data_IF_124199875802
#
_entry.id   IF_124199875802
#
_cell.length_a   1.000
_cell.length_b   1.000
_cell.length_c   1.000
_cell.angle_alpha   90.00
_cell.angle_beta   90.00
_cell.angle_gamma   90.00
#
_symmetry.space_group_name_H-M   'P 1'
#
loop_
_entity.id
_entity.type
_entity.pdbx_description
1 polymer ?
#
# COMPACT_ATOMS: atom_id res chain seq x y z
N UNK A 1 13.77 49.76 -60.03
CA UNK A 1 13.12 50.14 -59.35
C UNK A 1 12.32 48.81 -58.89
N UNK A 2 13.45 47.96 -58.19
CA UNK A 2 12.97 46.48 -57.89
C UNK A 2 12.27 46.97 -56.38
N UNK A 3 10.74 46.71 -56.27
CA UNK A 3 10.26 46.12 -55.05
C UNK A 3 10.34 44.90 -54.27
N UNK A 4 11.01 45.07 -53.30
CA UNK A 4 11.10 43.86 -52.24
C UNK A 4 10.09 43.45 -51.82
N UNK A 5 9.76 42.57 -51.69
CA UNK A 5 8.48 42.34 -50.73
C UNK A 5 9.24 41.14 -49.91
N UNK A 6 8.66 41.86 -48.63
CA UNK A 6 8.99 41.21 -47.56
C UNK A 6 8.13 40.00 -46.79
N UNK A 7 7.89 39.11 -47.41
CA UNK A 7 7.36 37.64 -46.82
C UNK A 7 7.73 37.63 -44.85
N UNK A 8 6.33 37.83 -44.22
CA UNK A 8 6.60 38.03 -42.69
C UNK A 8 6.02 36.25 -42.68
N UNK A 9 6.89 35.19 -42.29
CA UNK A 9 6.39 33.97 -41.71
C UNK A 9 6.08 34.08 -40.23
N UNK A 10 4.62 33.96 -39.95
CA UNK A 10 3.85 33.96 -38.72
C UNK A 10 4.29 32.56 -38.50
N UNK A 11 5.58 31.96 -37.07
CA UNK A 11 5.25 31.44 -36.59
C UNK A 11 4.25 31.11 -35.95
N UNK A 12 3.31 30.16 -36.01
CA UNK A 12 2.44 30.12 -34.98
C UNK A 12 3.21 28.83 -33.76
N UNK A 13 3.42 29.14 -32.50
CA UNK A 13 4.08 28.43 -31.94
C UNK A 13 2.68 27.84 -31.08
N UNK A 14 2.59 26.27 -31.41
CA UNK A 14 1.77 25.36 -31.06
C UNK A 14 2.26 24.82 -30.09
N UNK A 15 1.87 25.80 -28.30
CA UNK A 15 2.35 25.06 -27.17
C UNK A 15 1.30 23.90 -27.03
N UNK A 16 1.73 23.13 -27.42
CA UNK A 16 0.94 21.68 -26.96
C UNK A 16 1.01 21.38 -25.62
N UNK A 17 -0.09 21.49 -24.86
CA UNK A 17 -0.31 21.41 -23.45
C UNK A 17 -0.55 19.45 -23.31
N UNK A 18 0.69 19.23 -22.75
CA UNK A 18 0.39 17.59 -22.60
C UNK A 18 -1.07 17.26 -22.54
N UNK A 19 -1.48 16.46 -22.43
CA UNK A 19 -2.64 15.78 -21.77
C UNK A 19 -1.99 15.62 -20.23
N UNK A 20 -3.23 16.08 -19.87
CA UNK A 20 -2.76 15.79 -18.26
C UNK A 20 -3.27 14.35 -18.04
N UNK A 21 -2.23 13.57 -18.20
CA UNK A 21 -2.47 12.15 -17.67
C UNK A 21 -3.01 11.98 -16.19
N UNK A 22 -4.47 11.03 -16.46
CA UNK A 22 -5.02 10.28 -15.25
C UNK A 22 -3.94 9.98 -14.10
N UNK A 23 -3.94 10.00 -13.33
CA UNK A 23 -3.48 9.30 -12.42
C UNK A 23 -3.75 7.90 -11.82
N UNK A 24 -3.63 7.28 -11.46
CA UNK A 24 -4.72 5.57 -10.83
C UNK A 24 -3.74 5.26 -9.43
N UNK A 25 -4.81 5.39 -8.37
CA UNK A 25 -3.78 4.87 -7.09
C UNK A 25 -4.97 3.48 -6.64
N UNK A 26 -3.86 2.77 -6.15
CA UNK A 26 -4.84 1.46 -5.44
C UNK A 26 -4.15 1.21 -3.66
N UNK A 27 -5.20 0.94 -3.39
CA UNK A 27 -5.32 0.97 -1.68
C UNK A 27 -5.21 -0.37 -1.06
N UNK A 28 -3.69 -1.08 -0.44
CA UNK A 28 -3.94 -2.03 0.00
C UNK A 28 -4.06 -2.03 1.54
N UNK A 29 -4.64 -2.79 2.17
CA UNK A 29 -5.04 -3.07 3.62
C UNK A 29 -4.00 -3.62 4.19
N UNK A 30 -3.92 -3.21 5.49
CA UNK A 30 -2.87 -4.48 6.25
C UNK A 30 -3.44 -5.85 7.35
N UNK A 31 -3.08 -6.39 7.49
CA UNK A 31 -3.36 -6.98 8.73
C UNK A 31 -4.51 -7.03 9.23
N UNK A 32 -6.18 -8.00 9.75
CA UNK A 32 -6.90 -7.99 9.93
C UNK A 32 -8.14 -6.28 9.43
N UNK A 33 -7.44 -6.20 8.25
CA UNK A 33 -7.93 -5.24 7.69
C UNK A 33 -8.84 -5.47 6.02
N UNK A 34 -9.06 -4.59 5.50
CA UNK A 34 -10.62 -4.63 4.32
C UNK A 34 -10.09 -3.38 3.82
N UNK A 35 -10.82 -3.97 2.39
CA UNK A 35 -11.18 -2.29 1.74
C UNK A 35 -11.78 -1.44 2.49
N UNK A 36 -12.97 -1.37 3.34
CA UNK A 36 -13.98 -0.76 4.28
C UNK A 36 -12.70 -0.17 4.77
N UNK A 37 -11.91 -0.31 5.23
CA UNK A 37 -10.67 0.36 6.11
C UNK A 37 -10.52 1.69 5.60
N UNK A 38 -10.52 1.61 4.37
CA UNK A 38 -9.95 3.39 3.70
C UNK A 38 -10.86 3.66 3.83
N UNK A 39 -12.27 3.50 3.88
CA UNK A 39 -14.03 4.39 3.95
C UNK A 39 -13.86 4.92 5.44
N UNK A 40 -13.66 3.49 6.28
CA UNK A 40 -14.29 3.91 7.86
C UNK A 40 -13.19 4.79 8.46
N UNK A 41 -12.01 5.37 7.84
CA UNK A 41 -10.87 5.88 8.06
C UNK A 41 -10.84 6.91 8.01
N UNK A 42 -11.94 7.41 6.99
CA UNK A 42 -12.28 8.90 6.04
C UNK A 42 -11.10 9.18 5.10
N UNK A 43 -9.89 8.17 4.73
CA UNK A 43 -8.85 8.89 3.68
C UNK A 43 -10.02 9.05 2.39
N UNK A 44 -10.43 7.99 1.93
CA UNK A 44 -10.99 8.02 0.78
C UNK A 44 -11.97 8.80 0.66
N UNK A 45 -12.58 9.69 1.65
CA UNK A 45 -13.74 10.68 1.36
C UNK A 45 -12.71 12.18 1.42
N UNK A 46 -11.14 12.14 2.19
CA UNK A 46 -10.62 13.08 1.97
C UNK A 46 -9.64 13.26 0.39
N UNK A 47 -9.52 11.81 -0.14
CA UNK A 47 -9.46 11.91 -1.71
C UNK A 47 -10.12 12.34 -2.59
N UNK A 48 -11.22 12.15 -2.33
CA UNK A 48 -12.41 12.23 -3.19
C UNK A 48 -13.17 13.81 -3.72
N UNK A 49 -12.57 14.48 -1.98
CA UNK A 49 -12.50 16.09 -2.16
C UNK A 49 -11.32 16.90 -2.43
N UNK A 50 -9.99 15.64 -3.08
CA UNK A 50 -9.06 16.01 -3.83
C UNK A 50 -9.22 15.66 -5.38
N UNK A 51 -10.06 15.30 -5.57
CA UNK A 51 -10.34 15.47 -7.08
C UNK A 51 -9.97 13.74 -7.82
N UNK A 52 -10.32 12.60 -6.58
CA UNK A 52 -9.60 11.28 -7.03
C UNK A 52 -11.24 10.61 -6.89
N UNK A 53 -12.09 9.92 -7.92
CA UNK A 53 -12.88 9.33 -7.69
C UNK A 53 -12.75 7.92 -7.34
N UNK A 54 -13.70 7.42 -6.51
CA UNK A 54 -13.65 5.66 -6.49
C UNK A 54 -13.84 4.77 -7.49
N UNK A 55 -12.79 4.28 -7.99
CA UNK A 55 -13.34 3.14 -9.36
C UNK A 55 -13.90 2.12 -8.83
N UNK A 56 -13.75 1.49 -7.63
CA UNK A 56 -13.90 0.30 -7.19
C UNK A 56 -13.62 -0.43 -6.40
N UNK A 57 -13.85 -1.32 -5.76
CA UNK A 57 -12.97 -2.83 -5.14
C UNK A 57 -12.89 -3.76 -5.87
N UNK A 58 -11.27 -4.50 -6.11
CA UNK A 58 -10.97 -5.27 -6.39
C UNK A 58 -10.89 -6.36 -5.65
N UNK A 59 -11.40 -8.21 -5.68
CA UNK A 59 -11.54 -8.87 -4.73
C UNK A 59 -11.15 -10.04 -5.85
N UNK A 60 -11.05 -11.41 -5.38
CA UNK A 60 -10.40 -12.63 -6.08
C UNK A 60 -11.58 -13.28 -5.46
N UNK A 61 -11.83 -14.38 -6.73
CA UNK A 61 -13.23 -15.42 -6.19
C UNK A 61 -12.52 -16.39 -7.01
N UNK A 62 -12.94 -18.02 -6.89
CA UNK A 62 -12.41 -19.05 -7.80
C UNK A 62 -12.62 -18.74 -9.20
N UNK A 63 -13.15 -17.95 -9.51
CA UNK A 63 -13.52 -17.29 -11.32
C UNK A 63 -12.33 -16.31 -11.30
N UNK A 64 -11.40 -15.74 -10.51
CA UNK A 64 -10.37 -15.02 -10.82
C UNK A 64 -10.50 -13.50 -9.78
N UNK A 65 -10.53 -12.18 -10.77
CA UNK A 65 -10.41 -11.23 -10.06
C UNK A 65 -11.78 -10.75 -10.39
N UNK A 66 -12.54 -9.84 -9.61
CA UNK A 66 -13.75 -9.12 -9.51
C UNK A 66 -13.57 -7.34 -9.28
N UNK A 67 -14.05 -6.71 -10.02
CA UNK A 67 -14.46 -5.53 -9.93
C UNK A 67 -15.67 -5.17 -9.10
N UNK A 68 -15.34 -4.95 -8.68
CA UNK A 68 -17.04 -4.16 -7.75
C UNK A 68 -17.19 -2.87 -8.04
N UNK A 69 -17.62 -2.21 -9.01
CA UNK A 69 -17.69 -0.70 -8.74
C UNK A 69 -18.31 0.25 -7.65
N UNK A 70 -17.47 1.31 -7.71
CA UNK A 70 -18.23 2.34 -6.78
C UNK A 70 -18.73 3.16 -8.00
N UNK A 71 -20.22 3.94 -7.73
CA UNK A 71 -20.52 4.91 -8.92
C UNK A 71 -20.82 5.96 -8.09
N UNK A 72 -20.84 7.31 -8.74
CA UNK A 72 -21.26 8.88 -8.46
C UNK A 72 -20.01 9.52 -7.87
N UNK A 73 -18.90 9.41 -7.56
CA UNK A 73 -17.66 10.38 -7.40
C UNK A 73 -17.54 10.95 -9.16
N UNK A 74 -16.98 12.30 -9.23
CA UNK A 74 -16.40 13.23 -10.25
C UNK A 74 -15.06 12.91 -9.34
N UNK A 75 -13.90 13.18 -10.63
CA UNK A 75 -13.05 12.97 -10.65
C UNK A 75 -12.01 12.66 -12.02
N UNK A 76 -11.04 13.36 -11.92
CA UNK A 76 -10.33 12.33 -13.23
C UNK A 76 -9.16 11.45 -12.76
N UNK A 77 -8.41 11.38 -11.92
CA UNK A 77 -8.14 10.44 -11.27
C UNK A 77 -8.80 8.84 -10.54
N UNK A 78 -8.28 7.98 -10.86
CA UNK A 78 -8.81 7.06 -10.43
C UNK A 78 -8.13 5.96 -8.95
N UNK A 79 -9.26 5.93 -8.00
CA UNK A 79 -8.94 5.02 -7.10
C UNK A 79 -9.49 4.07 -6.47
N UNK A 80 -8.62 2.78 -6.94
CA UNK A 80 -9.22 0.99 -6.07
C UNK A 80 -8.89 1.18 -5.12
N UNK A 81 -9.55 -0.09 -4.60
CA UNK A 81 -9.33 -0.60 -2.98
C UNK A 81 -9.03 -1.78 -3.29
N UNK A 82 -8.46 -2.88 -2.94
CA UNK A 82 -8.25 -4.44 -2.97
C UNK A 82 -8.63 -4.54 -1.30
N UNK A 83 -9.99 -5.69 -1.71
CA UNK A 83 -9.95 -7.20 -0.84
C UNK A 83 -8.97 -8.16 -0.65
N UNK A 84 -8.22 -8.50 0.46
CA UNK A 84 -7.16 -8.98 0.15
C UNK A 84 -7.37 -10.04 1.65
N UNK A 85 -6.98 -11.40 1.57
CA UNK A 85 -6.98 -12.61 3.04
C UNK A 85 -6.03 -12.06 3.86
N UNK A 86 -6.51 -11.04 4.44
CA UNK A 86 -5.56 -10.50 5.61
C UNK A 86 -4.98 -11.37 6.48
N UNK A 87 -5.42 -12.29 6.89
CA UNK A 87 -4.91 -13.63 7.29
C UNK A 87 -4.07 -14.78 6.75
N UNK A 88 -3.87 -14.14 5.85
CA UNK A 88 -3.30 -15.15 5.18
C UNK A 88 -2.05 -14.80 4.64
N UNK A 89 -0.86 -15.94 4.79
CA UNK A 89 0.58 -15.35 4.27
C UNK A 89 1.31 -14.73 3.38
N UNK A 90 1.74 -13.71 3.55
CA UNK A 90 1.97 -12.36 2.67
C UNK A 90 1.97 -12.53 1.15
N UNK A 91 3.18 -13.78 1.07
CA UNK A 91 2.87 -14.25 -0.62
C UNK A 91 1.57 -14.95 -0.95
N UNK A 92 0.90 -15.44 -0.24
CA UNK A 92 -0.32 -15.75 -0.87
C UNK A 92 -1.14 -14.53 -1.30
N UNK A 93 -1.41 -13.28 -0.77
CA UNK A 93 -2.23 -11.83 -0.37
C UNK A 93 -0.96 -10.86 -1.78
N UNK A 94 0.07 -11.30 -1.97
CA UNK A 94 0.89 -10.48 -2.86
C UNK A 94 0.64 -11.73 -4.21
N UNK A 95 -0.11 -13.04 -4.21
CA UNK A 95 0.11 -13.42 -5.26
C UNK A 95 -1.75 -12.97 -5.85
N UNK A 96 -2.45 -12.73 -4.89
CA UNK A 96 -3.82 -12.11 -5.74
C UNK A 96 -3.69 -10.67 -5.75
N UNK A 97 -3.24 -9.73 -5.26
CA UNK A 97 -2.54 -8.46 -5.59
C UNK A 97 -2.08 -7.98 -6.81
N UNK A 98 -0.94 -9.24 -7.05
CA UNK A 98 -0.81 -9.28 -8.75
C UNK A 98 -1.63 -9.11 -9.42
N UNK A 99 -2.45 -10.01 -9.24
CA UNK A 99 -3.46 -10.11 -10.22
C UNK A 99 -4.43 -9.27 -10.38
N UNK A 100 -4.99 -9.00 -9.02
CA UNK A 100 -5.87 -7.44 -9.45
C UNK A 100 -5.19 -6.67 -9.79
N UNK A 101 -3.32 -5.95 -9.92
CA UNK A 101 -2.76 -4.66 -10.41
C UNK A 101 -2.72 -5.06 -11.70
N UNK A 102 -2.61 -6.24 -12.23
CA UNK A 102 -2.79 -6.48 -13.93
C UNK A 102 -3.92 -6.15 -14.24
N UNK A 103 -5.23 -6.64 -13.79
CA UNK A 103 -6.58 -6.29 -14.34
C UNK A 103 -6.78 -4.55 -14.36
N UNK A 104 -5.99 -3.70 -13.48
CA UNK A 104 -5.96 -2.32 -12.92
C UNK A 104 -5.05 -1.82 -14.38
N UNK A 105 -3.93 -2.23 -14.77
CA UNK A 105 -3.18 -1.87 -15.54
C UNK A 105 -4.11 -2.28 -16.78
N UNK A 106 -4.62 -3.25 -16.98
CA UNK A 106 -5.79 -3.79 -18.66
C UNK A 106 -6.74 -2.60 -18.65
N UNK A 107 -7.19 -1.62 -17.72
CA UNK A 107 -7.80 -0.68 -17.77
C UNK A 107 -7.34 0.61 -17.60
N UNK A 108 -6.46 0.70 -17.42
CA UNK A 108 -5.30 1.85 -17.28
C UNK A 108 -4.58 1.79 -18.04
N UNK A 109 -4.15 1.20 -19.64
CA UNK A 109 -3.10 0.70 -20.52
C UNK A 109 -1.78 1.81 -20.27
N UNK A 110 -1.96 3.41 -20.07
CA UNK A 110 -0.92 4.34 -20.31
C UNK A 110 -1.28 5.23 -18.96
N UNK A 111 -1.91 4.85 -17.88
CA UNK A 111 -2.14 5.84 -16.80
C UNK A 111 -0.67 5.29 -15.79
N UNK A 112 0.12 6.04 -14.76
CA UNK A 112 0.98 5.75 -13.65
C UNK A 112 0.27 5.35 -13.19
N UNK A 113 0.51 3.97 -12.24
CA UNK A 113 -0.29 3.55 -10.86
C UNK A 113 0.55 3.49 -9.59
N UNK A 114 0.23 3.93 -8.76
CA UNK A 114 0.83 4.30 -7.43
C UNK A 114 -0.25 3.10 -6.49
N UNK A 115 0.64 2.53 -5.95
CA UNK A 115 0.36 1.80 -4.80
C UNK A 115 0.75 2.33 -3.34
N UNK A 116 -0.37 2.15 -2.85
CA UNK A 116 -0.49 3.33 -1.43
C UNK A 116 -1.10 1.72 -0.38
N UNK A 117 0.05 2.13 0.88
CA UNK A 117 -0.01 0.60 1.51
C UNK A 117 -0.29 0.96 3.02
N UNK A 118 -1.26 -0.01 3.71
CA UNK A 118 -1.29 0.52 5.01
C UNK A 118 -0.22 -0.85 5.92
N UNK A 119 0.19 -0.71 6.85
CA UNK A 119 0.62 -1.99 7.72
C UNK A 119 1.39 -3.08 6.74
N UNK A 120 0.82 -4.32 7.37
CA UNK A 120 1.39 -5.64 6.51
C UNK A 120 0.93 -5.28 4.76
N UNK A 121 -0.16 -4.59 4.69
CA UNK A 121 0.04 -4.26 2.65
C UNK A 121 1.11 -3.97 2.37
N UNK A 122 1.75 -2.81 3.19
CA UNK A 122 3.20 -2.77 2.19
C UNK A 122 4.31 -3.84 2.29
N UNK A 123 4.08 -4.35 2.74
CA UNK A 123 5.01 -5.99 2.76
C UNK A 123 4.19 -6.72 1.21
N UNK A 124 3.05 -6.98 1.62
CA UNK A 124 2.48 -7.61 0.33
C UNK A 124 2.95 -6.77 -1.10
N UNK A 125 2.88 -5.01 -0.76
CA UNK A 125 2.63 -4.44 -2.37
C UNK A 125 4.33 -4.79 -2.30
N UNK A 126 5.59 -4.66 -1.55
CA UNK A 126 7.00 -4.65 -2.12
C UNK A 126 6.98 -5.71 -2.50
N UNK A 127 6.49 -7.28 -1.74
CA UNK A 127 6.94 -8.31 -2.62
C UNK A 127 6.20 -8.78 -4.27
N UNK A 128 4.87 -8.16 -4.21
CA UNK A 128 4.47 -7.84 -5.71
C UNK A 128 5.74 -7.12 -6.97
N UNK A 129 6.17 -6.32 -6.32
CA UNK A 129 7.20 -4.85 -7.07
C UNK A 129 8.47 -5.60 -7.42
N UNK A 130 9.06 -6.53 -6.53
CA UNK A 130 9.89 -7.36 -6.37
C UNK A 130 10.08 -8.35 -7.65
N UNK A 131 8.48 -9.27 -7.18
CA UNK A 131 8.30 -10.56 -8.16
C UNK A 131 7.97 -10.30 -9.60
N UNK A 132 7.40 -9.70 -9.90
CA UNK A 132 6.65 -9.43 -11.10
C UNK A 132 6.68 -8.04 -11.52
N UNK A 133 6.81 -7.28 -10.55
CA UNK A 133 6.54 -5.59 -11.16
C UNK A 133 4.69 -5.42 -11.21
N UNK A 134 4.83 -3.60 -11.43
CA UNK A 134 3.13 -3.64 -11.75
C UNK A 134 3.64 -2.57 -13.13
N UNK A 135 3.10 -3.08 -14.06
CA UNK A 135 2.70 -2.38 -15.51
C UNK A 135 3.13 -0.76 -14.89
N UNK A 136 3.36 0.32 -15.73
CA UNK A 136 3.21 1.75 -15.22
C UNK A 136 3.57 2.03 -13.69
N UNK A 137 4.43 1.53 -12.60
CA UNK A 137 4.33 2.15 -11.40
C UNK A 137 5.02 2.85 -11.36
N UNK A 138 4.29 3.81 -10.47
CA UNK A 138 5.00 5.19 -10.11
C UNK A 138 5.57 5.25 -9.33
N UNK A 139 4.77 5.14 -7.84
CA UNK A 139 5.12 5.15 -6.73
C UNK A 139 4.41 3.90 -5.79
N UNK A 140 5.22 3.81 -4.38
CA UNK A 140 4.70 2.85 -3.63
C UNK A 140 4.88 3.85 -2.19
N UNK A 141 3.57 4.38 -1.78
CA UNK A 141 3.91 4.97 -0.46
C UNK A 141 3.10 3.71 0.47
N UNK A 142 3.87 3.99 1.76
CA UNK A 142 3.48 2.94 3.19
C UNK A 142 3.07 3.84 3.60
N UNK A 143 1.91 3.23 4.94
CA UNK A 143 1.83 3.95 6.06
C UNK A 143 2.09 2.91 7.33
N UNK A 144 2.46 3.52 8.35
CA UNK A 144 3.03 2.47 9.31
C UNK A 144 3.80 0.97 9.27
N UNK A 145 4.05 0.46 8.09
CA UNK A 145 4.64 -1.15 7.46
C UNK A 145 5.63 -1.47 8.17
N UNK A 146 5.54 -2.52 8.77
CA UNK A 146 6.99 -3.32 9.24
C UNK A 146 7.94 -3.53 8.33
N UNK A 147 8.53 -2.99 7.62
CA UNK A 147 9.86 -3.22 6.61
C UNK A 147 10.55 -4.47 7.14
N UNK A 148 10.97 -3.98 8.57
CA UNK A 148 12.32 -4.63 9.34
C UNK A 148 11.01 -5.52 10.36
N UNK A 149 10.40 -5.95 10.23
CA UNK A 149 8.99 -7.17 11.06
C UNK A 149 8.19 -5.88 12.54
N UNK A 150 7.98 -6.94 13.11
CA UNK A 150 7.39 -6.38 14.32
C UNK A 150 7.91 -7.84 15.80
N UNK A 151 7.92 -6.61 16.88
CA UNK A 151 8.21 -8.33 17.81
C UNK A 151 6.52 -8.04 18.69
N UNK A 152 5.51 -7.45 18.03
CA UNK A 152 4.37 -7.81 18.24
C UNK A 152 3.99 -9.07 17.39
N UNK A 153 4.20 -9.50 16.39
CA UNK A 153 4.17 -10.53 16.08
C UNK A 153 4.81 -11.90 16.62
N UNK A 154 5.95 -11.37 17.11
CA UNK A 154 6.35 -12.72 18.15
C UNK A 154 5.63 -12.89 19.10
N UNK A 155 4.94 -11.65 19.62
CA UNK A 155 4.21 -12.01 20.98
C UNK A 155 3.01 -12.37 20.82
N UNK A 156 2.12 -12.16 19.55
CA UNK A 156 1.18 -12.62 18.81
C UNK A 156 1.08 -14.47 18.78
N UNK A 157 2.24 -14.92 18.31
CA UNK A 157 2.75 -16.36 17.91
C UNK A 157 3.12 -16.76 19.33
N UNK A 158 3.54 -16.20 20.57
CA UNK A 158 3.62 -17.13 21.78
C UNK A 158 2.56 -17.15 22.05
N UNK A 159 1.66 -16.04 22.19
CA UNK A 159 0.22 -16.55 22.63
C UNK A 159 -0.61 -17.74 22.00
N UNK A 160 -0.45 -18.20 21.03
CA UNK A 160 -0.61 -19.28 20.16
C UNK A 160 -0.46 -20.58 20.44
N UNK A 161 0.53 -20.40 20.83
CA UNK A 161 1.71 -21.99 21.32
C UNK A 161 1.04 -22.57 22.95
N UNK A 162 -0.04 -22.62 22.87
CA UNK A 162 -0.81 -22.93 24.14
C UNK A 162 -1.10 -24.53 23.66
N UNK A 163 -0.81 -25.17 24.14
CA UNK A 163 -1.09 -26.67 24.29
C UNK A 163 -2.27 -27.11 24.55
N UNK A 164 -2.90 -27.85 23.39
CA UNK A 164 -4.56 -28.96 24.15
C UNK A 164 -3.78 -29.59 25.52
N UNK A 165 -5.45 -29.28 26.25
CA UNK A 165 -6.90 -28.98 25.91
C UNK A 165 -6.92 -27.47 26.54
N UNK A 166 -5.77 -26.98 27.22
CA UNK A 166 -5.52 -25.90 27.46
C UNK A 166 -6.24 -24.67 26.83
N UNK A 167 -5.99 -24.65 25.07
CA UNK A 167 -5.97 -23.73 23.96
C UNK A 167 -7.83 -23.41 24.27
N UNK A 168 -8.55 -24.32 24.39
CA UNK A 168 -10.26 -24.28 24.39
C UNK A 168 -10.53 -23.29 25.35
N UNK A 169 -9.87 -23.53 26.88
CA UNK A 169 -10.07 -22.52 27.96
C UNK A 169 -9.79 -21.42 27.74
N UNK A 170 -8.67 -21.17 26.91
CA UNK A 170 -8.28 -19.87 26.52
C UNK A 170 -8.64 -18.94 25.53
N UNK A 171 -9.76 -19.84 24.28
CA UNK A 171 -10.51 -19.21 23.38
C UNK A 171 -11.69 -18.92 23.80
N UNK A 172 -12.29 -19.47 25.06
CA UNK A 172 -13.26 -19.56 26.21
C UNK A 172 -13.21 -17.49 26.24
N UNK A 173 -12.36 -18.26 27.26
CA UNK A 173 -12.23 -16.69 28.00
C UNK A 173 -11.83 -15.23 27.38
N UNK A 174 -11.14 -15.72 25.98
CA UNK A 174 -10.55 -14.42 25.31
C UNK A 174 -11.44 -14.02 23.53
N UNK A 175 -12.83 -14.71 24.19
CA UNK A 175 -13.72 -14.03 23.06
C UNK A 175 -13.35 -14.69 21.54
N UNK A 176 -12.78 -15.48 21.52
CA UNK A 176 -12.04 -15.89 20.00
C UNK A 176 -10.79 -15.09 19.14
N UNK A 177 -10.05 -14.30 19.79
CA UNK A 177 -9.31 -13.51 19.43
C UNK A 177 -7.93 -14.54 19.13
N UNK A 178 -7.78 -15.54 20.20
CA UNK A 178 -6.47 -16.78 19.87
C UNK A 178 -7.18 -17.61 18.66
N UNK A 179 -8.32 -17.73 18.16
CA UNK A 179 -8.67 -18.72 17.14
C UNK A 179 -8.18 -17.57 15.88
N UNK A 180 -8.33 -16.62 15.25
CA UNK A 180 -8.09 -15.37 14.78
C UNK A 180 -6.39 -15.34 14.77
N UNK A 181 -5.95 -15.17 15.80
CA UNK A 181 -3.90 -15.24 16.10
C UNK A 181 -3.93 -16.71 15.08
N UNK A 182 -4.03 -18.08 15.55
CA UNK A 182 -3.90 -19.30 14.78
C UNK A 182 -3.94 -19.22 13.32
N UNK A 183 -5.80 -18.67 13.01
CA UNK A 183 -5.90 -19.07 11.81
C UNK A 183 -4.59 -17.91 10.78
N UNK A 184 -4.55 -16.63 11.35
CA UNK A 184 -3.11 -15.36 11.17
C UNK A 184 -2.14 -16.33 10.91
N UNK A 185 -1.74 -17.92 11.83
CA UNK A 185 -0.25 -17.77 11.85
C UNK A 185 0.98 -17.59 11.19
N UNK A 186 0.54 -18.08 9.83
CA UNK A 186 1.53 -17.72 8.41
C UNK A 186 1.84 -16.46 8.02
N UNK A 187 0.37 -15.33 8.36
CA UNK A 187 1.19 -13.78 7.92
C UNK A 187 1.88 -13.59 9.31
N UNK A 188 1.57 -13.67 10.41
CA UNK A 188 2.47 -13.84 11.38
C UNK A 188 4.06 -13.59 11.46
N UNK A 189 4.11 -15.28 10.96
CA UNK A 189 5.49 -15.65 10.89
C UNK A 189 6.30 -15.06 9.84
N UNK A 190 5.48 -14.25 8.78
CA UNK A 190 6.04 -13.16 7.60
C UNK A 190 6.06 -12.23 7.90
N UNK A 191 5.82 -11.47 9.76
CA UNK A 191 5.60 -10.21 10.21
C UNK A 191 7.08 -10.40 11.25
N UNK A 192 7.59 -10.96 11.64
CA UNK A 192 8.43 -11.81 12.63
C UNK A 192 9.54 -10.48 12.25
N UNK A 193 10.44 -9.97 13.19
CA UNK A 193 12.05 -9.25 12.87
C UNK A 193 12.57 -10.11 11.77
N UNK A 194 13.13 -9.21 10.77
CA UNK A 194 13.82 -9.39 9.42
C UNK A 194 15.31 -10.52 10.01
N UNK A 195 15.28 -11.61 10.21
CA UNK A 195 16.24 -12.36 10.57
C UNK A 195 16.52 -13.49 9.42
N UNK A 196 17.87 -14.16 9.33
CA UNK A 196 18.04 -14.86 8.28
C UNK A 196 17.28 -16.01 8.22
N UNK A 197 16.67 -16.31 6.76
CA UNK A 197 15.50 -17.47 6.23
C UNK A 197 13.94 -16.70 6.68
N UNK A 198 14.03 -15.75 7.11
CA UNK A 198 12.81 -14.94 7.24
C UNK A 198 12.32 -14.73 5.92
N UNK A 199 10.82 -14.27 5.72
CA UNK A 199 10.41 -13.53 4.61
C UNK A 199 11.14 -12.25 4.58
N UNK A 200 11.28 -11.05 5.69
CA UNK A 200 11.65 -10.14 5.38
C UNK A 200 12.84 -9.99 5.10
N UNK A 201 13.83 -10.74 4.87
CA UNK A 201 15.32 -11.00 5.05
C UNK A 201 15.60 -11.31 3.90
N UNK A 202 14.52 -12.35 3.08
CA UNK A 202 14.67 -12.49 1.80
C UNK A 202 13.87 -11.23 0.95
N UNK A 203 12.91 -10.75 1.32
CA UNK A 203 12.41 -9.33 0.77
C UNK A 203 13.70 -8.10 0.55
N UNK A 204 14.04 -7.95 1.86
CA UNK A 204 14.77 -6.60 2.32
C UNK A 204 16.17 -6.76 1.28
N UNK A 205 16.67 -7.72 0.72
CA UNK A 205 17.58 -8.10 -0.25
C UNK A 205 17.53 -7.92 -1.64
N UNK A 206 16.37 -7.84 -1.96
CA UNK A 206 15.95 -8.02 -3.44
C UNK A 206 15.81 -6.82 -3.94
N UNK A 207 16.46 -6.62 -5.19
CA UNK A 207 16.82 -5.44 -6.26
C UNK A 207 15.29 -5.14 -5.93
N UNK A 208 14.55 -3.89 -5.68
CA UNK A 208 13.46 -2.50 -6.01
C UNK A 208 13.37 -2.29 -7.34
N UNK A 209 11.99 -1.99 -8.06
CA UNK A 209 12.18 -1.19 -9.26
C UNK A 209 12.11 0.22 -8.76
N UNK A 210 13.16 1.44 -9.97
CA UNK A 210 13.49 2.21 -9.89
C UNK A 210 12.15 3.46 -10.14
N UNK A 211 10.86 3.44 -8.87
CA UNK A 211 9.82 4.30 -8.85
C UNK A 211 9.87 5.38 -7.59
N UNK A 212 9.52 5.91 -7.37
CA UNK A 212 9.11 6.80 -5.58
C UNK A 212 8.66 5.97 -4.96
N UNK A 213 9.32 6.03 -3.71
CA UNK A 213 9.11 5.55 -2.74
C UNK A 213 9.04 6.53 -1.50
N UNK A 214 7.70 6.39 -0.31
CA UNK A 214 7.61 7.34 0.65
C UNK A 214 7.21 6.07 1.46
N UNK A 215 7.53 6.54 3.04
CA UNK A 215 7.05 5.91 4.34
C UNK A 215 6.42 7.09 4.77
N UNK A 216 5.46 7.01 5.24
CA UNK A 216 4.58 7.99 6.28
C UNK A 216 4.80 7.36 7.64
N UNK A 217 5.46 7.56 8.32
CA UNK A 217 5.76 6.56 9.90
C UNK A 217 5.22 7.65 11.28
N UNK A 218 4.82 6.74 12.10
CA UNK A 218 4.10 7.23 13.27
C UNK A 218 5.55 6.94 14.22
N UNK A 219 5.36 7.72 15.27
CA UNK A 219 6.78 8.32 16.27
C UNK A 219 6.31 7.17 17.24
N UNK A 220 4.77 7.78 17.32
CA UNK A 220 4.48 7.31 18.84
C UNK A 220 4.60 8.39 19.84
N UNK A 221 4.38 8.31 21.38
CA UNK A 221 4.41 9.15 22.67
C UNK A 221 5.65 9.81 22.48
N UNK A 222 7.01 8.23 22.48
CA UNK A 222 7.97 8.21 23.35
C UNK A 222 9.14 8.39 21.82
N UNK A 223 8.36 8.47 20.42
CA UNK A 223 9.54 8.19 19.43
C UNK A 223 10.03 7.04 18.57
N UNK A 224 9.44 5.82 19.40
CA UNK A 224 9.85 4.61 19.64
C UNK A 224 8.91 3.98 18.10
N UNK A 225 7.97 4.35 18.08
CA UNK A 225 6.90 3.53 17.15
C UNK A 225 5.84 4.16 17.54
N UNK A 226 4.47 3.25 16.86
CA UNK A 226 2.97 3.34 17.18
C UNK A 226 3.15 2.03 18.42
N UNK A 227 1.82 1.89 18.54
CA UNK A 227 1.52 0.48 19.47
C UNK A 227 1.84 -0.70 18.83
N UNK A 228 2.23 -1.27 17.13
CA UNK A 228 2.08 -2.27 16.57
C UNK A 228 3.70 -2.50 15.58
N UNK A 229 4.11 -1.03 15.62
CA UNK A 229 5.74 -1.13 14.68
C UNK A 229 6.72 -0.33 15.03
N UNK A 230 7.76 -0.49 15.33
CA UNK A 230 8.78 0.09 15.76
C UNK A 230 8.96 1.53 14.68
N UNK A 231 9.34 2.53 14.94
CA UNK A 231 9.37 3.47 14.26
C UNK A 231 10.34 3.08 13.13
N UNK A 232 11.69 2.77 13.55
CA UNK A 232 13.00 2.46 12.56
C UNK A 232 12.22 1.40 11.58
N UNK A 233 11.19 0.24 11.73
CA UNK A 233 10.41 -0.87 10.62
C UNK A 233 9.89 0.02 10.01
N UNK A 234 9.41 1.34 10.16
CA UNK A 234 8.37 2.01 9.31
C UNK A 234 9.45 2.52 8.26
N UNK A 235 10.27 2.91 8.33
CA UNK A 235 11.29 3.44 7.09
C UNK A 235 11.82 2.62 6.34
N UNK A 236 11.23 3.00 5.24
CA UNK A 236 12.10 2.13 3.78
C UNK A 236 13.42 2.49 3.71
N UNK A 237 14.03 3.08 4.27
CA UNK A 237 15.59 3.72 4.03
C UNK A 237 16.39 2.94 5.19
N UNK A 238 15.56 2.11 6.02
CA UNK A 238 16.54 0.70 6.68
C UNK A 238 16.35 -0.08 6.09
N UNK A 239 16.10 -0.56 5.05
CA UNK A 239 15.80 -1.24 4.37
C UNK A 239 17.08 -1.65 3.22
N UNK A 240 18.14 -2.20 3.22
CA UNK A 240 19.20 -2.53 2.60
C UNK A 240 19.15 -2.07 1.49
N UNK A 241 18.19 -2.74 0.20
CA UNK A 241 18.05 -2.39 -1.20
C UNK A 241 17.25 -0.65 -1.34
N UNK A 242 16.79 -0.39 -0.35
CA UNK A 242 16.05 0.60 -0.46
C UNK A 242 16.61 1.96 0.45
N UNK A 243 17.78 1.69 0.67
CA UNK A 243 18.42 2.99 1.85
C UNK A 243 18.90 4.38 0.66
N UNK A 244 18.31 5.33 1.33
CA UNK A 244 18.38 6.68 0.84
C UNK A 244 17.45 6.95 -0.35
N UNK A 245 16.66 6.11 -0.60
CA UNK A 245 15.83 6.02 -1.89
C UNK A 245 13.96 6.43 -1.21
N UNK A 246 13.68 6.21 -0.21
CA UNK A 246 12.71 6.69 -0.06
C UNK A 246 12.92 8.24 0.68
N UNK A 247 11.71 9.04 0.94
CA UNK A 247 10.81 9.67 1.38
C UNK A 247 10.06 9.72 2.65
N UNK A 248 10.49 10.13 3.77
CA UNK A 248 10.14 10.19 4.77
C UNK A 248 8.97 11.14 5.25
N UNK A 249 7.82 10.99 5.81
CA UNK A 249 6.49 12.40 6.48
C UNK A 249 6.59 11.44 7.69
N UNK A 250 6.80 12.42 8.52
CA UNK A 250 6.17 12.18 9.73
C UNK A 250 4.91 12.39 10.60
N UNK A 251 3.67 11.46 11.05
CA UNK A 251 2.65 11.96 11.28
C UNK A 251 2.14 11.07 12.43
N UNK A 252 2.29 11.94 13.92
CA UNK A 252 2.13 11.52 14.99
C UNK A 252 0.34 11.18 14.65
N UNK A 253 0.52 10.16 15.03
CA UNK A 253 -1.20 9.26 15.36
C UNK A 253 -0.82 7.65 15.49
N UNK A 254 -1.98 7.22 15.80
CA UNK A 254 -1.52 5.62 16.33
C UNK A 254 -1.43 4.73 15.13
N UNK A 255 -1.41 3.41 15.06
CA UNK A 255 -1.45 2.84 14.06
C UNK A 255 -2.54 2.76 12.65
N UNK A 256 -3.57 2.78 13.49
CA UNK A 256 -4.89 3.15 12.34
C UNK A 256 -5.15 4.24 11.41
N UNK A 257 -5.81 3.80 9.96
CA UNK A 257 -5.72 4.86 9.27
C UNK A 257 -6.66 6.26 9.92
N UNK A 258 -6.59 7.02 9.52
CA UNK A 258 -7.29 8.32 9.79
C UNK A 258 -7.04 9.20 8.67
N UNK A 259 -8.01 10.41 8.79
CA UNK A 259 -8.11 11.60 7.82
C UNK A 259 -7.11 12.34 7.50
N UNK A 260 -6.15 12.49 8.38
CA UNK A 260 -4.25 13.23 8.19
C UNK A 260 -3.63 12.35 7.43
N UNK A 261 -3.97 11.00 7.30
CA UNK A 261 -3.53 10.21 6.35
C UNK A 261 -3.81 10.15 4.55
N UNK A 262 -5.29 10.97 4.69
CA UNK A 262 -5.49 11.26 3.90
C UNK A 262 -5.42 12.72 2.72
N UNK A 263 -4.90 13.65 3.75
CA UNK A 263 -4.70 14.92 3.74
C UNK A 263 -3.29 14.57 3.06
N UNK A 264 -2.01 13.89 3.72
CA UNK A 264 -0.39 14.19 3.15
C UNK A 264 -0.48 13.25 2.20
N UNK A 265 -1.27 11.65 1.87
CA UNK A 265 -1.84 11.15 0.60
C UNK A 265 -2.41 12.25 -0.41
N UNK A 266 -3.44 13.28 -0.40
CA UNK A 266 -3.65 13.93 -1.40
C UNK A 266 -2.26 14.70 -1.57
N UNK A 267 -1.69 15.14 -0.88
CA UNK A 267 -0.04 15.84 -1.69
C UNK A 267 0.91 14.74 -2.22
N UNK A 268 1.44 13.96 -1.56
CA UNK A 268 1.79 12.75 -2.01
C UNK A 268 1.70 12.68 -3.73
N UNK A 269 0.63 12.02 -4.07
CA UNK A 269 -0.06 11.39 -5.25
C UNK A 269 -0.12 12.56 -6.06
N UNK A 270 -0.24 13.75 -5.82
CA UNK A 270 0.41 15.19 -7.32
C UNK A 270 1.92 15.26 -7.40
N UNK A 271 2.79 14.63 -6.22
CA UNK A 271 4.74 14.74 -7.28
C UNK A 271 4.71 13.24 -8.28
#
# INVERSE_FOLDING_TARGET
MKLLKRLLVIGALFSGSAPLQADVAVLVHGYLGSASSWESSGVNAVLVANGWKRAGVLRTDPYGVELIPVLGDAGENSLYQVELPSLAPMMVQADQLQAMLHQVAQLHPDEPISLVAHSAGGIVARIVLVRGGVPHAKALITIASPHLGTGRAVQALESTDVPYPFCLVQNFFTGGKTRVLRESRGALIDLVPAQPGSLLFWLNSQPHPQIAYHSIVRPGPVGMGDELVPVFSQDMNRVQALQGRSKVTVVSSSHSLNTQDGMVLAQLLKE
#
